data_IF_376786771941
#
_entry.id   IF_376786771941
#
_cell.length_a   1.000
_cell.length_b   1.000
_cell.length_c   1.000
_cell.angle_alpha   90.00
_cell.angle_beta   90.00
_cell.angle_gamma   90.00
#
_symmetry.space_group_name_H-M   'P 1'
#
loop_
_entity.id
_entity.type
_entity.pdbx_description
1 polymer ?
#
# COMPACT_ATOMS: atom_id res chain seq x y z
N UNK A 1 -14.49 -15.45 24.40
CA UNK A 1 -12.95 -14.96 25.38
C UNK A 1 -12.15 -16.09 24.98
N UNK A 2 -11.56 -16.34 24.01
CA UNK A 2 -10.36 -17.78 23.34
C UNK A 2 -10.06 -17.04 22.03
N UNK A 3 -8.78 -15.92 22.01
CA UNK A 3 -7.76 -15.83 21.57
C UNK A 3 -7.42 -17.57 21.51
N UNK A 4 -6.98 -17.87 20.64
CA UNK A 4 -6.39 -18.85 20.68
C UNK A 4 -4.80 -19.18 21.34
N UNK A 5 -4.73 -18.03 21.66
CA UNK A 5 -3.35 -17.95 22.56
C UNK A 5 -4.09 -16.45 23.28
N UNK A 6 -4.36 -16.98 24.55
CA UNK A 6 -4.20 -15.79 25.68
C UNK A 6 -3.45 -14.74 25.34
N UNK A 7 -3.87 -13.35 25.39
CA UNK A 7 -2.92 -12.18 25.55
C UNK A 7 -2.12 -12.02 26.94
N UNK A 8 -1.23 -12.55 26.75
CA UNK A 8 0.18 -12.72 27.58
C UNK A 8 1.41 -13.92 27.38
N UNK A 9 1.21 -14.74 26.90
CA UNK A 9 1.69 -16.21 26.14
C UNK A 9 2.56 -15.95 25.06
N UNK A 10 2.89 -14.60 24.27
CA UNK A 10 3.65 -14.18 23.36
C UNK A 10 5.43 -14.66 24.31
N UNK A 11 6.12 -15.49 23.04
CA UNK A 11 7.45 -15.47 23.95
C UNK A 11 8.33 -14.41 23.74
N UNK A 12 8.32 -13.65 22.91
CA UNK A 12 8.45 -12.50 22.61
C UNK A 12 7.92 -11.59 23.60
N UNK A 13 8.05 -10.82 24.62
CA UNK A 13 6.78 -9.71 25.13
C UNK A 13 7.40 -8.54 24.85
N UNK A 14 5.87 -7.73 24.78
CA UNK A 14 5.67 -6.19 24.48
C UNK A 14 6.73 -5.03 24.20
N UNK A 15 7.98 -5.38 25.64
CA UNK A 15 8.60 -4.48 25.89
C UNK A 15 10.01 -5.37 25.56
N UNK A 16 10.18 -6.05 24.55
CA UNK A 16 11.35 -6.65 24.21
C UNK A 16 11.81 -6.60 22.83
N UNK A 17 11.90 -5.29 23.10
CA UNK A 17 12.53 -4.09 21.55
C UNK A 17 13.32 -4.67 20.63
N UNK A 18 14.51 -5.03 21.42
CA UNK A 18 15.19 -5.89 19.78
C UNK A 18 14.99 -6.96 19.54
N UNK A 19 14.57 -7.45 20.65
CA UNK A 19 13.96 -9.34 19.90
C UNK A 19 12.91 -9.03 18.43
N UNK A 20 11.54 -7.80 19.06
CA UNK A 20 10.65 -7.56 17.99
C UNK A 20 11.64 -7.21 16.10
N UNK A 21 12.31 -6.05 16.96
CA UNK A 21 13.19 -6.05 15.72
C UNK A 21 13.76 -6.30 14.65
N UNK A 22 14.68 -7.53 15.86
CA UNK A 22 14.78 -8.82 14.95
C UNK A 22 14.37 -9.57 14.02
N UNK A 23 12.73 -10.15 14.74
CA UNK A 23 11.52 -10.72 14.32
C UNK A 23 11.44 -9.81 12.97
N UNK A 24 10.88 -8.28 12.67
CA UNK A 24 10.79 -7.56 11.64
C UNK A 24 11.50 -7.46 10.48
N UNK A 25 13.43 -7.40 10.85
CA UNK A 25 14.07 -7.25 10.32
C UNK A 25 14.65 -8.74 9.34
N UNK A 26 14.38 -10.08 10.21
CA UNK A 26 14.45 -11.71 9.58
C UNK A 26 13.10 -11.45 8.55
N UNK A 27 11.87 -11.40 8.79
CA UNK A 27 10.75 -11.00 7.79
C UNK A 27 10.75 -10.23 6.71
N UNK A 28 11.48 -9.09 6.75
CA UNK A 28 12.11 -8.29 5.83
C UNK A 28 12.65 -8.85 5.13
N UNK A 29 13.85 -9.47 5.28
CA UNK A 29 15.06 -10.08 4.55
C UNK A 29 14.27 -11.06 3.87
N UNK A 30 13.97 -12.27 4.65
CA UNK A 30 13.05 -13.15 3.92
C UNK A 30 12.25 -13.13 2.73
N UNK A 31 11.28 -11.67 3.11
CA UNK A 31 10.26 -11.41 1.93
C UNK A 31 11.02 -10.84 0.84
N UNK A 32 12.62 -10.15 0.87
CA UNK A 32 12.78 -9.34 -0.34
C UNK A 32 14.22 -10.64 -1.11
N UNK A 33 14.56 -11.75 -0.37
CA UNK A 33 15.03 -13.20 -0.80
C UNK A 33 14.34 -13.31 -1.81
N UNK A 34 13.34 -14.12 -0.81
CA UNK A 34 11.73 -14.74 -1.85
C UNK A 34 11.63 -14.06 -3.03
N UNK A 35 11.28 -12.88 -3.23
CA UNK A 35 11.23 -12.21 -3.90
C UNK A 35 12.21 -12.20 -5.17
N UNK A 36 13.04 -12.26 -5.09
CA UNK A 36 14.25 -12.92 -6.03
C UNK A 36 14.52 -14.36 -6.43
N UNK A 37 13.58 -14.57 -5.95
CA UNK A 37 13.82 -16.30 -6.23
C UNK A 37 12.36 -16.77 -7.27
N UNK A 38 12.94 -17.81 -8.16
CA UNK A 38 11.07 -18.44 -8.74
C UNK A 38 9.87 -18.09 -8.19
N UNK A 39 10.18 -18.67 -6.88
CA UNK A 39 8.49 -18.26 -6.29
C UNK A 39 8.17 -16.66 -5.63
N UNK A 40 9.00 -15.47 -5.99
CA UNK A 40 8.81 -14.49 -6.12
C UNK A 40 7.82 -14.35 -7.66
N UNK A 41 7.99 -14.92 -8.35
CA UNK A 41 6.71 -14.89 -9.48
C UNK A 41 5.30 -15.44 -9.15
N UNK A 42 5.57 -15.90 -8.26
CA UNK A 42 3.60 -16.49 -7.41
C UNK A 42 3.47 -15.93 -6.36
N UNK A 43 4.13 -15.55 -5.13
CA UNK A 43 4.32 -15.12 -3.79
C UNK A 43 5.64 -13.71 -3.71
N UNK A 44 5.11 -12.40 -4.30
CA UNK A 44 5.71 -11.38 -3.86
C UNK A 44 6.39 -10.94 -2.94
N UNK A 45 7.28 -10.38 -2.24
CA UNK A 45 8.24 -10.48 -1.12
C UNK A 45 7.10 -9.70 0.28
N UNK A 46 6.20 -8.97 -0.37
CA UNK A 46 5.59 -8.09 0.43
C UNK A 46 4.49 -9.23 0.94
N UNK A 47 4.02 -9.95 0.14
CA UNK A 47 2.95 -10.80 0.59
C UNK A 47 3.56 -11.94 1.23
N UNK A 48 5.05 -12.16 1.06
CA UNK A 48 5.86 -12.85 2.27
C UNK A 48 6.33 -12.04 3.80
N UNK A 49 6.12 -10.97 3.77
CA UNK A 49 6.14 -10.35 4.93
C UNK A 49 4.87 -9.78 5.63
N UNK A 50 3.62 -10.06 4.78
CA UNK A 50 2.45 -9.85 5.44
C UNK A 50 2.11 -10.99 5.83
N UNK A 51 2.68 -12.77 5.47
CA UNK A 51 2.06 -13.81 5.91
C UNK A 51 2.81 -14.25 6.87
N UNK A 52 3.83 -13.78 6.94
CA UNK A 52 5.11 -13.96 7.23
C UNK A 52 4.48 -13.48 9.30
N UNK A 53 4.57 -12.47 8.74
CA UNK A 53 3.76 -11.39 10.32
C UNK A 53 2.48 -12.12 10.54
N UNK A 54 1.47 -12.43 9.75
CA UNK A 54 0.84 -12.80 10.43
C UNK A 54 0.84 -14.66 11.12
N UNK A 55 1.70 -15.23 10.38
CA UNK A 55 2.38 -16.36 11.24
C UNK A 55 3.01 -15.97 12.13
N UNK A 56 3.96 -15.74 12.59
CA UNK A 56 4.44 -15.24 13.52
C UNK A 56 3.63 -14.37 14.58
N UNK A 57 3.09 -13.81 14.54
CA UNK A 57 1.95 -13.27 15.43
C UNK A 57 0.64 -14.27 16.06
N UNK A 58 0.11 -15.25 15.45
CA UNK A 58 -0.72 -15.86 15.25
C UNK A 58 -0.73 -17.32 15.93
N UNK A 59 1.21 -17.64 15.84
CA UNK A 59 1.96 -18.81 16.47
C UNK A 59 2.22 -18.31 17.91
N UNK A 60 2.15 -17.10 18.18
CA UNK A 60 2.50 -16.31 19.92
C UNK A 60 3.67 -16.31 19.67
N UNK A 61 4.81 -16.24 19.00
CA UNK A 61 5.88 -15.50 19.00
C UNK A 61 5.91 -13.91 19.18
N UNK A 62 5.49 -13.34 18.81
CA UNK A 62 5.16 -11.99 19.57
C UNK A 62 3.52 -11.66 19.28
N UNK A 63 3.71 -10.58 20.37
CA UNK A 63 2.27 -10.16 20.41
C UNK A 63 1.86 -9.02 19.55
N UNK A 64 0.46 -9.73 19.06
CA UNK A 64 -0.51 -8.39 18.17
C UNK A 64 -0.53 -7.09 18.51
N UNK A 65 -0.36 -6.87 19.62
CA UNK A 65 0.13 -5.05 19.80
C UNK A 65 1.54 -5.11 20.69
N UNK A 66 1.88 -4.05 20.69
CA UNK A 66 2.94 -3.87 21.47
C UNK A 66 3.53 -2.46 21.16
N UNK A 67 4.20 -1.72 22.17
CA UNK A 67 4.75 -0.28 21.74
C UNK A 67 5.38 0.08 20.45
N UNK A 68 6.00 -0.80 20.22
CA UNK A 68 6.97 -0.59 19.06
C UNK A 68 6.00 -0.56 17.49
N UNK A 69 5.20 -1.79 17.34
CA UNK A 69 3.96 -1.17 16.50
C UNK A 69 3.44 -0.07 16.44
N UNK A 70 3.12 0.26 18.06
CA UNK A 70 2.46 2.00 17.36
C UNK A 70 3.48 3.05 17.45
N UNK A 71 4.37 2.69 17.72
CA UNK A 71 5.40 3.85 17.68
C UNK A 71 6.23 3.62 16.11
N UNK A 72 5.70 2.96 14.87
CA UNK A 72 6.75 2.23 14.00
C UNK A 72 5.18 3.24 12.88
N UNK A 73 3.97 2.59 13.54
CA UNK A 73 2.41 3.69 12.93
C UNK A 73 2.89 4.95 12.61
N UNK A 74 3.12 5.35 13.97
CA UNK A 74 3.17 6.68 14.40
C UNK A 74 4.08 7.73 13.96
N UNK A 75 5.26 7.17 13.65
CA UNK A 75 6.49 7.65 13.02
C UNK A 75 7.29 7.73 12.13
N UNK A 76 7.05 6.07 11.63
CA UNK A 76 8.17 5.86 10.94
C UNK A 76 7.00 5.98 9.38
N UNK A 77 5.74 5.19 9.74
CA UNK A 77 5.27 5.30 8.84
C UNK A 77 5.23 7.20 7.38
N UNK A 78 3.97 7.45 8.68
CA UNK A 78 4.24 9.03 7.71
C UNK A 78 5.46 9.33 7.43
N UNK A 79 6.93 8.77 7.64
CA UNK A 79 7.84 9.31 6.92
C UNK A 79 8.02 9.02 5.39
N UNK A 80 7.44 7.59 5.29
CA UNK A 80 7.52 6.28 4.48
C UNK A 80 7.04 7.93 3.15
N UNK A 81 5.93 8.70 3.38
CA UNK A 81 5.15 9.09 2.38
C UNK A 81 5.67 10.27 1.76
N UNK A 82 6.32 11.07 2.39
CA UNK A 82 6.95 12.20 1.41
C UNK A 82 8.48 11.50 0.91
N UNK A 83 9.07 10.03 1.38
CA UNK A 83 9.96 9.75 0.73
C UNK A 83 9.61 9.10 -0.52
N UNK A 84 8.39 8.30 -0.46
CA UNK A 84 8.39 8.11 -2.03
C UNK A 84 7.47 9.03 -3.00
N UNK A 85 7.12 10.19 -2.10
CA UNK A 85 6.25 11.05 -2.92
C UNK A 85 7.39 12.78 -4.12
N UNK A 86 8.73 12.09 -3.34
CA UNK A 86 9.47 13.12 -3.69
C UNK A 86 10.40 13.42 -5.18
N UNK A 87 9.90 11.66 -5.88
CA UNK A 87 9.68 11.56 -7.07
C UNK A 87 8.67 11.83 -7.92
N UNK A 88 7.36 11.82 -6.75
CA UNK A 88 6.47 12.01 -7.86
C UNK A 88 6.33 13.51 -8.60
N UNK A 89 6.46 13.25 -9.43
CA UNK A 89 6.12 14.46 -10.84
C UNK A 89 4.76 14.04 -11.67
N UNK A 90 4.05 14.11 -11.27
CA UNK A 90 2.49 14.42 -11.73
C UNK A 90 2.59 14.41 -13.32
N UNK A 91 3.23 15.33 -13.90
CA UNK A 91 3.33 15.51 -15.16
C UNK A 91 3.83 14.10 -16.22
N UNK A 92 4.86 13.91 -15.24
CA UNK A 92 4.96 12.50 -15.47
C UNK A 92 4.55 11.92 -16.51
N UNK A 93 3.75 11.16 -14.72
CA UNK A 93 2.81 10.43 -14.39
C UNK A 93 1.65 10.14 -15.54
N UNK A 94 1.36 11.59 -15.98
CA UNK A 94 0.64 11.51 -17.23
C UNK A 94 0.97 11.27 -18.46
N UNK A 95 2.06 11.84 -19.22
CA UNK A 95 2.51 11.49 -20.21
C UNK A 95 3.58 10.43 -20.44
N UNK A 96 4.14 9.71 -19.46
CA UNK A 96 5.43 8.46 -19.32
C UNK A 96 4.76 6.99 -19.10
N UNK A 97 3.94 7.16 -17.76
CA UNK A 97 3.30 5.88 -17.83
C UNK A 97 2.55 5.54 -18.58
N UNK A 98 2.04 6.06 -19.82
CA UNK A 98 1.59 5.54 -21.16
C UNK A 98 0.22 4.94 -20.70
N UNK A 99 -0.56 3.64 -21.88
CA UNK A 99 -1.61 2.84 -21.17
C UNK A 99 -2.03 2.51 -19.65
N UNK A 100 -0.55 2.53 -18.96
CA UNK A 100 -1.00 2.78 -17.28
C UNK A 100 -1.73 2.87 -16.52
N UNK A 101 -1.59 4.43 -17.04
CA UNK A 101 -2.04 5.60 -16.14
C UNK A 101 -3.82 5.15 -16.51
N UNK A 102 -4.20 5.55 -18.02
CA UNK A 102 -5.57 5.30 -17.92
C UNK A 102 -5.96 4.05 -17.07
N UNK A 103 -5.16 2.59 -17.28
CA UNK A 103 -5.99 1.38 -16.37
C UNK A 103 -6.10 1.67 -14.95
N UNK A 104 -4.79 2.59 -14.57
CA UNK A 104 -4.91 2.77 -12.94
C UNK A 104 -6.15 3.84 -13.09
N UNK A 105 -6.75 4.65 -13.46
CA UNK A 105 -7.54 5.50 -13.33
C UNK A 105 -8.95 4.57 -13.11
N UNK A 106 -9.01 3.67 -14.54
CA UNK A 106 -10.59 2.86 -14.24
C UNK A 106 -10.10 2.27 -13.23
N UNK A 107 -9.18 1.70 -12.61
CA UNK A 107 -8.73 0.46 -11.67
C UNK A 107 -9.40 1.46 -10.13
N UNK A 108 -8.98 2.57 -10.43
CA UNK A 108 -9.48 3.52 -9.08
C UNK A 108 -11.21 3.58 -8.91
N UNK A 109 -11.31 4.13 -10.51
CA UNK A 109 -13.01 4.17 -10.18
C UNK A 109 -13.88 2.86 -10.18
N UNK A 110 -13.67 1.37 -10.39
CA UNK A 110 -13.98 0.02 -10.20
C UNK A 110 -13.67 0.20 -9.13
N UNK A 111 -13.25 0.61 -8.13
CA UNK A 111 -12.66 0.53 -7.01
C UNK A 111 -13.83 0.79 -5.86
N UNK A 112 -13.75 2.34 -6.42
CA UNK A 112 -15.37 3.28 -5.50
C UNK A 112 -16.36 2.43 -6.24
N UNK A 113 -16.41 2.34 -7.08
CA UNK A 113 -17.82 1.47 -7.41
C UNK A 113 -18.09 0.30 -6.92
N UNK A 114 -17.07 -0.76 -6.47
CA UNK A 114 -16.82 -1.93 -5.75
C UNK A 114 -17.44 -1.46 -4.20
N UNK A 115 -16.84 -0.46 -3.69
CA UNK A 115 -16.84 0.27 -2.50
C UNK A 115 -18.18 0.61 -2.26
N UNK A 116 -18.87 1.12 -3.04
CA UNK A 116 -19.90 1.23 -2.89
C UNK A 116 -21.26 0.03 -3.02
N UNK A 117 -20.94 -0.03 -3.80
CA UNK A 117 -21.45 -2.06 -4.05
C UNK A 117 -21.54 -2.73 -3.00
N UNK A 118 -20.85 -2.66 -1.94
CA UNK A 118 -20.35 -3.05 -0.95
C UNK A 118 -21.13 -2.97 0.19
N UNK A 119 -21.16 -1.49 0.17
CA UNK A 119 -22.19 -0.74 1.40
C UNK A 119 -23.46 -0.99 0.95
N UNK A 120 -24.56 -1.27 -0.39
CA UNK A 120 -25.57 -1.20 -0.85
C UNK A 120 -25.45 -2.79 -0.12
N UNK A 121 -24.66 -3.88 -0.14
CA UNK A 121 -24.76 -5.48 -0.32
C UNK A 121 -24.79 -5.70 1.31
N UNK A 122 -23.88 -5.14 2.29
CA UNK A 122 -23.41 -5.31 3.23
C UNK A 122 -23.76 -4.36 4.12
N UNK A 123 -24.28 -4.33 5.48
CA UNK A 123 -24.61 -3.67 6.58
C UNK A 123 -23.08 -3.91 7.55
N UNK A 124 -22.17 -2.23 7.17
CA UNK A 124 -21.30 -2.46 8.28
C UNK A 124 -21.49 -1.62 9.31
N UNK A 125 -22.43 -1.09 9.87
CA UNK A 125 -22.80 -0.90 11.28
C UNK A 125 -22.92 0.93 10.73
N UNK A 126 -23.09 1.37 12.39
CA UNK A 126 -23.21 2.43 12.54
C UNK A 126 -21.90 3.78 11.69
N UNK A 127 -20.80 3.32 11.56
CA UNK A 127 -19.85 3.32 10.97
C UNK A 127 -19.27 3.30 9.19
N UNK A 128 -20.68 3.04 9.09
CA UNK A 128 -20.54 2.07 7.07
C UNK A 128 -20.03 3.13 6.50
N UNK A 129 -20.44 4.61 6.56
CA UNK A 129 -19.57 5.74 5.42
C UNK A 129 -18.26 5.83 5.82
N UNK A 130 -17.93 5.49 6.94
CA UNK A 130 -16.09 5.70 6.98
C UNK A 130 -15.77 4.27 7.00
N UNK A 131 -16.39 3.09 6.90
CA UNK A 131 -15.47 1.75 6.37
C UNK A 131 -15.94 1.83 4.62
N UNK A 132 -16.59 2.61 4.11
CA UNK A 132 -16.99 2.94 2.69
C UNK A 132 -15.44 3.76 2.46
N UNK A 133 -15.39 4.65 2.52
CA UNK A 133 -14.37 5.58 2.35
C UNK A 133 -12.83 4.98 2.69
N UNK A 134 -12.68 3.75 4.04
CA UNK A 134 -11.27 3.63 4.31
C UNK A 134 -11.37 2.32 3.22
N UNK A 135 -11.95 1.05 3.01
CA UNK A 135 -12.02 0.19 1.44
C UNK A 135 -11.61 0.60 0.56
N UNK A 136 -12.31 2.50 0.05
CA UNK A 136 -12.13 2.87 -1.15
C UNK A 136 -10.74 3.22 -1.35
N UNK A 137 -10.41 3.86 0.14
CA UNK A 137 -9.01 4.23 -0.42
C UNK A 137 -7.59 3.17 -0.32
N UNK A 138 -7.89 2.63 0.34
CA UNK A 138 -7.03 1.10 0.41
C UNK A 138 -6.66 0.44 -0.74
N UNK A 139 -8.01 0.75 -1.61
CA UNK A 139 -7.53 -0.42 -2.60
C UNK A 139 -7.89 0.60 -3.89
N UNK A 140 -7.07 1.90 -3.66
CA UNK A 140 -6.85 2.77 -4.47
C UNK A 140 -5.24 3.67 -3.71
N UNK A 141 -3.90 2.38 -4.31
CA UNK A 141 -2.71 2.73 -3.33
C UNK A 141 -1.91 1.90 -2.17
N UNK A 142 -3.03 1.32 -1.61
CA UNK A 142 -2.85 0.19 -0.41
C UNK A 142 -2.79 0.27 0.34
N UNK A 143 -2.77 -0.24 1.51
CA UNK A 143 -3.05 -0.42 2.79
C UNK A 143 -2.87 0.95 3.73
N UNK A 144 -1.52 1.56 3.30
CA UNK A 144 -1.43 2.73 3.74
C UNK A 144 -2.69 3.90 3.93
N UNK A 145 -3.08 3.89 2.83
CA UNK A 145 -4.41 4.67 2.25
C UNK A 145 -5.69 4.55 3.53
N UNK A 146 -6.02 3.13 3.64
CA UNK A 146 -6.72 2.78 4.82
C UNK A 146 -6.48 3.43 6.53
N UNK A 147 -5.34 3.16 6.87
CA UNK A 147 -4.89 4.01 7.92
C UNK A 147 -5.14 5.75 8.31
N UNK A 148 -4.79 5.91 6.57
CA UNK A 148 -4.75 7.73 7.13
C UNK A 148 -6.31 8.07 6.65
N UNK A 149 -6.92 7.37 6.06
CA UNK A 149 -8.55 7.84 5.87
C UNK A 149 -8.94 7.09 7.06
N UNK A 150 -8.99 6.09 7.97
CA UNK A 150 -9.44 5.73 8.77
C UNK A 150 -9.28 6.53 10.44
N UNK A 151 -7.79 7.58 10.23
CA UNK A 151 -7.56 8.45 11.13
C UNK A 151 -8.13 9.76 10.58
N UNK A 152 -8.35 10.09 9.53
CA UNK A 152 -8.99 11.46 9.08
C UNK A 152 -10.53 11.38 9.34
N UNK A 153 -11.26 10.07 9.10
CA UNK A 153 -12.49 10.07 9.53
C UNK A 153 -12.95 10.28 11.22
N UNK A 154 -12.01 9.41 11.94
CA UNK A 154 -11.94 9.51 13.29
C UNK A 154 -13.26 8.32 13.82
N UNK A 155 -12.70 7.23 13.37
CA UNK A 155 -13.56 5.75 14.07
C UNK A 155 -13.40 5.93 15.30
N UNK A 156 -15.12 5.80 16.25
CA UNK A 156 -15.27 5.65 17.28
C UNK A 156 -14.96 4.53 18.00
N UNK A 157 -15.44 2.80 16.95
CA UNK A 157 -14.46 1.88 17.48
C UNK A 157 -13.12 1.43 17.29
N UNK A 158 -12.29 1.64 17.54
CA UNK A 158 -11.06 0.89 17.31
C UNK A 158 -11.07 -0.63 16.96
N UNK A 159 -11.99 -1.32 17.21
CA UNK A 159 -12.25 -2.53 16.51
C UNK A 159 -12.71 -2.78 14.94
N UNK A 160 -12.96 -1.38 14.76
CA UNK A 160 -13.56 -1.72 13.19
C UNK A 160 -12.35 -1.19 12.48
N UNK A 161 -11.43 -0.53 12.86
CA UNK A 161 -10.26 -0.30 12.23
C UNK A 161 -9.49 -1.22 12.48
N UNK A 162 -9.22 -1.98 13.43
CA UNK A 162 -8.43 -3.37 13.12
C UNK A 162 -8.95 -4.41 13.01
N UNK A 163 -10.11 -4.53 12.45
CA UNK A 163 -10.90 -5.77 11.94
C UNK A 163 -11.21 -5.26 10.77
N UNK A 164 -11.08 -4.15 9.64
CA UNK A 164 -10.76 -3.78 8.66
C UNK A 164 -8.59 -4.05 7.76
N UNK A 165 -8.24 -3.34 9.17
CA UNK A 165 -7.17 -3.71 8.59
C UNK A 165 -6.80 -5.04 8.32
N UNK A 166 -6.94 -6.05 9.56
CA UNK A 166 -7.24 -7.35 9.05
C UNK A 166 -7.69 -8.43 8.01
N UNK A 167 -9.10 -7.88 7.82
CA UNK A 167 -9.59 -7.74 6.46
C UNK A 167 -8.75 -7.23 5.49
N UNK A 168 -8.38 -6.17 5.30
CA UNK A 168 -7.55 -5.75 3.99
C UNK A 168 -6.13 -6.29 4.08
N UNK A 169 -5.68 -7.22 5.09
CA UNK A 169 -4.50 -7.70 4.94
C UNK A 169 -4.68 -9.27 4.14
N UNK A 170 -5.39 -9.62 4.73
CA UNK A 170 -6.36 -11.22 4.25
C UNK A 170 -6.53 -11.32 2.50
N UNK A 171 -7.61 -10.38 2.55
CA UNK A 171 -7.94 -10.50 1.41
C UNK A 171 -7.09 -9.78 0.04
N UNK A 172 -6.60 -8.60 0.14
CA UNK A 172 -5.46 -8.13 -0.28
C UNK A 172 -4.81 -9.02 -0.46
N UNK A 173 -4.00 -9.66 0.65
CA UNK A 173 -2.82 -10.75 0.09
C UNK A 173 -3.45 -11.76 -0.61
N UNK A 174 -4.45 -12.12 -0.62
CA UNK A 174 -5.39 -13.59 -1.43
C UNK A 174 -5.32 -12.62 -2.65
N UNK A 175 -5.43 -11.97 -2.85
CA UNK A 175 -5.64 -11.15 -4.25
C UNK A 175 -4.30 -10.73 -5.01
N UNK A 176 -2.82 -10.57 -4.45
CA UNK A 176 -1.61 -10.58 -5.33
C UNK A 176 -1.00 -11.55 -5.42
N UNK A 177 -1.93 -13.06 -4.39
CA UNK A 177 -1.22 -14.05 -4.75
C UNK A 177 -1.93 -14.92 -6.00
N UNK A 178 -3.54 -13.91 -6.34
CA UNK A 178 -4.02 -14.48 -7.37
C UNK A 178 -4.09 -13.57 -8.70
N UNK A 179 -3.72 -12.70 -8.39
CA UNK A 179 -2.69 -11.90 -9.56
C UNK A 179 -1.58 -12.31 -10.09
N UNK A 180 -0.76 -12.65 -9.33
CA UNK A 180 0.31 -13.62 -9.45
C UNK A 180 0.09 -14.86 -9.96
N UNK A 181 -0.47 -15.43 -9.71
CA UNK A 181 -0.85 -17.18 -10.38
C UNK A 181 -1.51 -16.48 -11.78
N UNK A 182 -2.23 -15.78 -12.18
CA UNK A 182 -2.72 -14.97 -13.71
C UNK A 182 -1.64 -14.57 -14.17
N UNK A 183 -1.30 -13.83 -14.00
CA UNK A 183 0.73 -13.43 -14.41
C UNK A 183 1.26 -14.47 -15.46
N UNK A 184 1.00 -16.00 -14.61
CA UNK A 184 1.84 -17.25 -14.89
C UNK A 184 1.37 -17.92 -16.18
N UNK A 185 -0.04 -17.79 -16.38
CA UNK A 185 -1.04 -18.67 -17.12
C UNK A 185 -0.59 -18.20 -18.64
N UNK A 186 0.19 -19.59 -19.53
CA UNK A 186 0.35 -19.68 -20.40
C UNK A 186 -0.50 -18.50 -22.05
N UNK A 187 -1.35 -18.77 -21.20
CA UNK A 187 -2.74 -18.45 -22.59
C UNK A 187 -2.77 -16.71 -22.44
N UNK A 188 -1.94 -15.83 -21.83
CA UNK A 188 -1.32 -14.88 -21.54
C UNK A 188 0.08 -14.64 -21.92
N UNK A 189 0.61 -15.40 -22.13
CA UNK A 189 2.26 -15.00 -22.00
C UNK A 189 2.63 -14.29 -23.07
N UNK A 190 3.12 -13.52 -23.49
CA UNK A 190 3.63 -12.60 -24.97
C UNK A 190 4.76 -13.29 -25.30
N UNK A 191 4.33 -13.39 -26.56
CA UNK A 191 5.38 -14.17 -26.99
C UNK A 191 6.67 -13.17 -27.17
N UNK A 192 7.47 -13.44 -26.81
CA UNK A 192 8.92 -12.73 -26.99
C UNK A 192 10.06 -12.71 -25.33
N UNK A 193 9.37 -12.89 -24.60
CA UNK A 193 10.12 -12.94 -23.58
C UNK A 193 11.27 -14.09 -23.38
N UNK A 194 11.94 -14.03 -23.64
CA UNK A 194 13.78 -14.74 -23.66
C UNK A 194 13.60 -15.24 -22.34
N UNK A 195 14.04 -16.75 -21.98
CA UNK A 195 14.17 -17.61 -20.68
C UNK A 195 15.62 -17.37 -19.82
N UNK A 196 16.46 -16.22 -20.77
CA UNK A 196 17.51 -15.91 -19.51
C UNK A 196 17.49 -14.64 -18.56
N UNK A 197 16.55 -15.30 -17.63
CA UNK A 197 16.07 -14.46 -16.53
C UNK A 197 17.21 -14.04 -15.27
N UNK A 198 17.95 -13.23 -15.47
CA UNK A 198 18.75 -12.06 -14.49
C UNK A 198 18.11 -11.83 -14.31
N UNK A 199 17.35 -12.27 -12.44
CA UNK A 199 16.35 -11.85 -11.20
C UNK A 199 17.40 -9.89 -10.84
N UNK A 200 16.76 -9.36 -11.74
CA UNK A 200 16.71 -7.66 -11.21
C UNK A 200 16.35 -7.94 -10.06
N UNK A 201 17.33 -6.85 -9.13
CA UNK A 201 17.29 -6.91 -7.51
C UNK A 201 15.67 -5.74 -7.56
N UNK A 202 14.76 -6.66 -6.54
CA UNK A 202 13.24 -6.22 -6.23
C UNK A 202 13.49 -4.91 -5.56
N UNK A 203 14.68 -4.50 -5.03
CA UNK A 203 14.96 -2.79 -4.51
C UNK A 203 15.07 -2.40 -6.36
N UNK A 204 14.20 -1.95 -6.30
CA UNK A 204 14.18 -0.77 -7.95
C UNK A 204 14.78 0.08 -7.56
N UNK A 205 16.29 0.69 -8.00
CA UNK A 205 16.43 1.91 -8.48
C UNK A 205 15.28 2.42 -9.23
N UNK A 206 14.99 3.09 -8.45
CA UNK A 206 13.93 4.49 -9.63
C UNK A 206 14.89 4.62 -10.78
N UNK A 207 14.96 4.84 -12.01
CA UNK A 207 15.93 4.63 -13.39
C UNK A 207 16.80 6.11 -12.78
N UNK A 208 17.75 6.07 -12.45
CA UNK A 208 18.65 7.22 -12.19
C UNK A 208 19.38 8.02 -13.51
N UNK A 209 19.41 9.17 -13.91
CA UNK A 209 19.38 9.64 -14.85
C UNK A 209 21.31 9.18 -14.88
N UNK A 210 21.87 8.81 -16.27
CA UNK A 210 23.27 8.32 -16.36
C UNK A 210 24.27 9.61 -15.61
N UNK A 211 24.81 8.92 -14.41
CA UNK A 211 25.80 10.22 -13.60
C UNK A 211 26.15 9.41 -12.54
N UNK A 212 27.17 8.81 -12.75
CA UNK A 212 28.54 8.72 -12.35
C UNK A 212 28.86 7.83 -10.90
N UNK A 213 29.66 7.39 -11.11
CA UNK A 213 30.54 6.70 -10.30
C UNK A 213 31.34 7.64 -9.28
N UNK A 214 30.72 8.21 -8.28
CA UNK A 214 31.61 8.95 -6.84
C UNK A 214 30.64 8.39 -5.69
N UNK A 215 31.68 7.55 -5.43
CA UNK A 215 32.10 7.84 -3.71
C UNK A 215 30.80 7.97 -2.88
N UNK A 216 30.54 6.36 -1.88
CA UNK A 216 29.58 6.36 -0.59
C UNK A 216 29.96 6.89 0.02
N UNK A 217 30.45 7.83 0.40
CA UNK A 217 29.68 8.57 1.27
C UNK A 217 28.95 9.94 1.08
N UNK A 218 28.56 10.20 0.10
CA UNK A 218 27.34 10.91 -0.57
C UNK A 218 25.94 10.61 -0.36
N UNK A 219 26.10 8.92 -0.37
CA UNK A 219 25.10 8.38 -0.38
C UNK A 219 24.14 8.60 1.50
N UNK A 220 25.15 8.49 1.90
CA UNK A 220 24.86 8.95 3.39
C UNK A 220 24.25 10.37 4.03
N UNK A 221 25.07 11.09 3.26
CA UNK A 221 24.36 12.59 3.13
C UNK A 221 22.87 12.85 2.75
N UNK A 222 22.97 12.10 1.37
CA UNK A 222 21.33 11.88 0.12
C UNK A 222 20.43 11.43 1.40
N UNK A 223 20.50 10.29 1.68
CA UNK A 223 19.50 9.83 2.78
C UNK A 223 19.06 10.65 3.67
N UNK A 224 20.42 10.98 4.58
CA UNK A 224 19.62 12.13 6.14
C UNK A 224 18.99 13.40 5.61
N UNK A 225 19.46 14.29 4.36
CA UNK A 225 18.76 15.52 4.11
C UNK A 225 17.53 15.16 3.16
N UNK A 226 16.98 13.95 2.75
CA UNK A 226 15.66 12.99 2.24
C UNK A 226 15.12 13.06 3.17
N UNK A 227 15.38 11.85 4.42
CA UNK A 227 15.11 11.54 6.38
C UNK A 227 14.38 13.03 6.28
N UNK A 228 15.53 14.30 6.67
CA UNK A 228 15.27 15.04 7.09
C UNK A 228 13.70 16.47 6.59
N UNK A 229 14.16 15.77 5.37
CA UNK A 229 12.86 17.20 4.32
C UNK A 229 11.66 16.15 4.50
N UNK A 230 11.50 15.08 4.75
CA UNK A 230 10.42 13.97 5.14
C UNK A 230 9.97 14.47 6.15
N UNK A 231 10.73 14.28 7.44
CA UNK A 231 10.32 14.82 8.82
C UNK A 231 10.14 16.45 9.00
N UNK A 232 10.42 17.17 8.10
CA UNK A 232 10.11 18.76 8.05
C UNK A 232 8.54 18.88 7.62
N UNK A 233 8.26 18.00 6.62
CA UNK A 233 7.12 17.59 5.74
C UNK A 233 6.03 17.62 6.88
N UNK A 234 6.32 16.48 7.74
CA UNK A 234 5.50 15.88 8.88
C UNK A 234 5.21 16.68 9.89
N UNK A 235 6.45 17.35 9.94
CA UNK A 235 6.59 18.22 11.57
C UNK A 235 5.27 19.37 10.89
N UNK A 236 5.65 20.03 9.78
CA UNK A 236 5.03 21.28 9.44
C UNK A 236 3.70 20.75 9.29
N UNK A 237 3.24 19.53 8.15
CA UNK A 237 1.76 19.37 8.10
C UNK A 237 0.82 19.03 9.84
N UNK A 238 1.53 18.54 10.15
CA UNK A 238 1.10 18.35 12.25
C UNK A 238 0.38 19.30 12.86
N UNK A 239 1.75 20.24 12.79
CA UNK A 239 1.80 21.94 13.07
C UNK A 239 0.36 22.43 12.64
N UNK A 240 0.07 22.57 11.50
CA UNK A 240 -0.73 22.96 10.45
C UNK A 240 -1.67 22.66 10.88
N UNK A 241 -1.70 21.13 10.68
CA UNK A 241 -3.48 20.14 10.84
C UNK A 241 -4.15 20.63 12.76
N UNK A 242 -3.26 20.82 13.46
CA UNK A 242 -3.19 20.78 15.00
C UNK A 242 -3.90 22.36 15.39
N UNK A 243 -3.32 23.57 13.74
CA UNK A 243 -3.64 24.58 14.24
C UNK A 243 -4.84 24.97 13.86
N UNK A 244 -5.16 24.16 12.89
CA UNK A 244 -6.31 24.40 11.56
C UNK A 244 -7.95 23.44 12.69
N UNK A 245 -7.56 23.04 14.57
CA UNK A 245 -8.41 22.02 14.32
C UNK A 245 -8.61 20.57 13.60
N UNK A 246 -7.80 20.00 13.24
CA UNK A 246 -8.47 18.94 12.03
C UNK A 246 -6.77 18.32 12.30
N UNK A 247 -6.50 17.69 13.67
CA UNK A 247 -5.46 16.45 13.63
C UNK A 247 -5.56 15.24 12.47
N UNK A 248 -7.06 14.86 12.33
CA UNK A 248 -6.57 13.71 12.08
C UNK A 248 -6.46 13.97 10.49
N UNK A 249 -6.60 14.90 9.61
CA UNK A 249 -5.99 15.21 8.45
C UNK A 249 -4.40 15.65 8.10
N UNK A 250 -3.86 15.23 9.45
CA UNK A 250 -2.53 15.52 8.99
C UNK A 250 -1.73 14.26 7.66
N UNK A 251 -2.35 13.71 7.50
CA UNK A 251 -1.46 12.48 6.44
C UNK A 251 -2.12 12.97 5.20
N UNK A 252 -2.53 13.58 5.19
CA UNK A 252 -3.66 14.38 3.46
C UNK A 252 -3.04 15.43 3.27
N UNK A 253 -2.58 16.56 4.43
CA UNK A 253 -1.57 17.49 4.75
C UNK A 253 -0.09 17.34 4.21
N UNK A 254 0.21 15.88 5.11
CA UNK A 254 1.63 15.54 3.98
C UNK A 254 1.71 15.25 3.36
N UNK A 255 0.63 14.78 2.44
CA UNK A 255 0.62 14.08 1.26
C UNK A 255 0.36 15.26 0.08
N UNK A 256 0.15 16.24 0.61
CA UNK A 256 -0.25 17.98 -0.53
C UNK A 256 1.29 18.58 -0.11
N UNK A 257 1.92 18.58 0.88
CA UNK A 257 2.99 19.42 0.92
C UNK A 257 4.40 18.30 0.61
N UNK A 258 4.26 17.18 0.41
CA UNK A 258 5.00 16.27 -0.11
C UNK A 258 5.05 16.20 -1.74
N UNK A 259 4.04 16.42 -2.12
CA UNK A 259 3.63 17.10 -4.00
C UNK A 259 3.97 17.81 -4.07
N UNK A 260 3.55 18.91 -3.26
CA UNK A 260 4.13 19.98 -3.35
C UNK A 260 5.43 20.98 -3.44
N UNK A 261 6.28 19.93 -2.62
CA UNK A 261 7.86 20.20 -2.67
C UNK A 261 7.89 19.58 -4.14
N UNK A 262 7.44 18.14 -4.03
CA UNK A 262 8.06 17.48 -5.54
C UNK A 262 7.96 18.06 -6.86
N UNK A 263 7.30 18.71 -7.20
CA UNK A 263 6.65 19.90 -8.15
C UNK A 263 7.14 21.38 -8.06
N UNK A 264 7.23 21.76 -6.99
CA UNK A 264 7.83 23.01 -6.69
C UNK A 264 9.39 23.07 -6.88
N UNK A 265 10.18 22.20 -6.68
CA UNK A 265 11.32 22.49 -6.40
C UNK A 265 12.16 20.78 -6.61
N UNK A 266 11.35 20.45 -7.93
CA UNK A 266 12.00 19.22 -8.60
C UNK A 266 13.57 19.04 -9.28
N UNK A 267 14.36 20.45 -8.92
CA UNK A 267 15.77 19.60 -9.14
C UNK A 267 16.75 19.77 -7.87
N UNK A 268 16.01 20.11 -6.85
CA UNK A 268 16.17 19.72 -5.48
C UNK A 268 16.38 18.28 -5.17
N UNK A 269 14.58 18.08 -5.53
CA UNK A 269 14.50 16.27 -4.61
C UNK A 269 14.65 15.35 -5.82
N UNK A 270 14.71 15.67 -6.75
CA UNK A 270 15.56 14.84 -8.01
C UNK A 270 17.04 14.72 -7.82
N UNK A 271 17.53 15.51 -7.56
CA UNK A 271 19.34 15.12 -7.22
C UNK A 271 19.42 14.54 -5.87
N UNK A 272 18.65 13.95 -5.02
CA UNK A 272 18.64 13.09 -4.05
C UNK A 272 18.49 11.91 -4.68
N UNK A 273 19.23 11.13 -3.88
CA UNK A 273 19.49 9.67 -4.21
C UNK A 273 19.12 8.78 -3.00
N UNK A 274 18.63 7.70 -3.24
CA UNK A 274 18.60 6.68 -1.83
C UNK A 274 16.97 6.72 -1.27
N UNK A 275 15.74 8.20 -1.49
CA UNK A 275 15.30 8.45 -0.68
C UNK A 275 13.67 7.11 -1.50
N UNK A 276 13.95 6.69 -2.23
CA UNK A 276 12.69 5.77 -2.66
C UNK A 276 13.28 4.40 -1.98
N UNK A 277 14.00 4.28 -2.01
CA UNK A 277 14.80 2.79 -1.36
C UNK A 277 14.70 2.61 0.10
N UNK A 278 14.80 3.85 0.54
CA UNK A 278 14.23 4.31 1.98
C UNK A 278 13.05 3.98 2.76
N UNK A 279 12.14 5.05 1.58
CA UNK A 279 10.82 4.64 1.62
C UNK A 279 10.54 3.67 1.61
N UNK A 280 10.23 2.36 0.38
CA UNK A 280 10.64 1.61 0.46
C UNK A 280 10.47 0.34 1.21
N UNK A 281 12.15 0.61 2.17
CA UNK A 281 12.22 -0.31 3.42
C UNK A 281 10.73 0.10 4.35
N UNK A 282 10.58 1.26 4.54
CA UNK A 282 9.42 1.77 5.36
C UNK A 282 8.43 0.70 5.40
N UNK A 283 8.14 1.05 3.81
CA UNK A 283 6.54 0.36 3.76
C UNK A 283 6.80 -1.32 3.81
N UNK A 284 7.90 -1.67 3.95
CA UNK A 284 8.46 -3.39 3.97
C UNK A 284 8.37 -3.44 6.09
N UNK A 285 8.37 -2.56 6.49
CA UNK A 285 8.22 -2.41 7.50
C UNK A 285 7.06 -2.44 8.03
N UNK A 286 6.67 -1.33 7.73
CA UNK A 286 4.41 -0.94 7.58
C UNK A 286 4.05 -2.27 7.13
N UNK A 287 4.17 -3.22 6.46
CA UNK A 287 3.31 -4.33 6.06
C UNK A 287 3.93 -5.72 6.66
N UNK A 288 4.94 -5.27 7.33
CA UNK A 288 5.17 -6.68 8.73
C UNK A 288 4.83 -6.17 9.54
N UNK A 289 4.06 -5.43 10.32
CA UNK A 289 3.74 -4.44 11.37
C UNK A 289 2.26 -4.83 11.46
N UNK A 290 1.78 -4.48 9.86
CA UNK A 290 0.09 -4.87 9.50
C UNK A 290 0.02 -6.89 9.27
N UNK A 291 0.87 -7.51 9.10
CA UNK A 291 0.89 -8.62 9.09
C UNK A 291 0.84 -8.92 10.83
N UNK A 292 1.98 -8.87 11.66
CA UNK A 292 1.64 -9.13 12.61
C UNK A 292 0.35 -8.53 14.06
N UNK A 293 0.12 -7.45 13.55
CA UNK A 293 -1.21 -7.19 13.98
C UNK A 293 -2.47 -7.61 13.72
N UNK A 294 -2.71 -8.24 12.80
CA UNK A 294 -3.90 -9.01 12.16
C UNK A 294 -3.74 -10.27 13.44
N UNK A 295 -4.83 -10.49 13.83
CA UNK A 295 -5.39 -11.44 14.73
C UNK A 295 -6.57 -12.21 13.59
N UNK A 296 -6.14 -13.24 13.41
CA UNK A 296 -6.91 -14.31 12.40
C UNK A 296 -8.18 -14.74 13.43
N UNK A 297 -8.28 -14.72 14.75
CA UNK A 297 -9.42 -15.09 15.49
C UNK A 297 -10.44 -14.25 15.65
N UNK A 298 -10.29 -12.73 16.04
CA UNK A 298 -10.87 -11.57 15.81
C UNK A 298 -11.25 -11.30 14.14
N UNK A 299 -10.62 -11.91 13.28
CA UNK A 299 -11.41 -11.32 12.23
C UNK A 299 -12.69 -12.31 11.74
N UNK A 300 -12.52 -13.83 12.13
CA UNK A 300 -13.39 -14.28 12.02
C UNK A 300 -14.58 -14.86 12.19
N UNK A 301 -14.62 -14.12 13.86
CA UNK A 301 -15.39 -14.06 14.95
C UNK A 301 -16.18 -12.34 14.55
N UNK A 302 -15.69 -11.18 14.42
CA UNK A 302 -16.11 -10.43 14.84
C UNK A 302 -16.05 -9.42 13.77
N UNK A 303 -15.53 -9.40 12.05
CA UNK A 303 -14.71 -8.93 10.86
C UNK A 303 -15.45 -9.54 9.46
N UNK A 304 -15.98 -10.12 9.65
CA UNK A 304 -16.17 -11.38 8.26
C UNK A 304 -17.38 -10.30 7.62
N UNK A 305 -17.65 -9.06 8.14
CA UNK A 305 -18.70 -8.21 7.39
C UNK A 305 -17.54 -7.01 6.59
N UNK A 306 -16.78 -6.89 7.45
CA UNK A 306 -15.82 -5.96 7.07
C UNK A 306 -14.65 -6.75 5.52
N UNK A 307 -14.56 -8.33 5.90
CA UNK A 307 -13.91 -8.86 4.93
C UNK A 307 -14.75 -8.95 3.77
N UNK A 308 -15.71 -9.11 4.02
CA UNK A 308 -17.08 -8.79 2.51
C UNK A 308 -16.50 -7.74 1.57
N UNK A 309 -16.95 -6.70 2.75
CA UNK A 309 -16.32 -5.30 2.01
C UNK A 309 -15.07 -4.99 1.04
N UNK A 310 -13.67 -5.77 2.12
CA UNK A 310 -13.26 -5.70 1.01
C UNK A 310 -13.21 -6.47 -0.51
N UNK A 311 -13.71 -7.82 -0.26
CA UNK A 311 -13.61 -9.12 -1.30
C UNK A 311 -14.06 -8.49 -2.21
N UNK A 312 -15.80 -8.07 -2.09
CA UNK A 312 -16.53 -6.96 -2.98
C UNK A 312 -15.72 -6.47 -3.82
N UNK A 313 -15.10 -5.51 -2.71
CA UNK A 313 -14.78 -4.43 -3.67
C UNK A 313 -13.52 -4.83 -4.97
N UNK A 314 -12.73 -5.55 -4.17
CA UNK A 314 -11.56 -6.26 -4.95
C UNK A 314 -12.31 -6.74 -6.32
N UNK A 315 -13.25 -7.83 -5.85
CA UNK A 315 -14.28 -8.88 -6.97
C UNK A 315 -14.17 -8.10 -8.04
N UNK A 316 -15.11 -6.71 -7.96
CA UNK A 316 -15.86 -5.79 -8.72
C UNK A 316 -14.97 -4.99 -9.30
N UNK A 317 -13.48 -4.42 -8.89
CA UNK A 317 -12.28 -4.63 -9.65
C UNK A 317 -11.85 -4.82 -10.85
N UNK A 318 -11.66 -6.03 -10.24
CA UNK A 318 -10.98 -7.18 -10.94
C UNK A 318 -11.96 -7.65 -12.71
N UNK A 319 -13.53 -7.47 -11.85
CA UNK A 319 -14.75 -8.11 -13.21
C UNK A 319 -14.69 -6.92 -14.01
N UNK A 320 -14.54 -6.22 -13.35
CA UNK A 320 -15.04 -4.30 -14.46
C UNK A 320 -13.40 -4.07 -15.37
N UNK A 321 -12.72 -4.40 -14.35
CA UNK A 321 -11.21 -3.36 -15.22
C UNK A 321 -10.35 -4.54 -16.04
N UNK A 322 -11.03 -6.03 -15.86
CA UNK A 322 -10.44 -7.29 -16.39
C UNK A 322 -11.08 -7.24 -18.49
N UNK A 323 -12.49 -7.35 -18.68
CA UNK A 323 -13.03 -7.20 -19.57
C UNK A 323 -12.92 -5.76 -19.99
N UNK A 324 -13.22 -4.80 -19.50
CA UNK A 324 -12.98 -3.20 -20.25
C UNK A 324 -11.25 -2.79 -21.27
N UNK A 325 -10.26 -3.63 -20.10
CA UNK A 325 -8.87 -3.27 -20.62
C UNK A 325 -8.93 -4.21 -22.05
N UNK A 326 -9.18 -5.53 -22.09
CA UNK A 326 -9.18 -5.55 -22.88
C UNK A 326 -10.22 -5.60 -24.45
N UNK A 327 -11.22 -5.05 -24.10
CA UNK A 327 -11.80 -4.03 -25.15
C UNK A 327 -11.36 -3.00 -25.28
N UNK A 328 -10.59 -2.44 -24.59
CA UNK A 328 -9.73 -1.37 -25.27
C UNK A 328 -8.93 -1.62 -25.60
N UNK A 329 -8.38 -3.03 -26.02
CA UNK A 329 -7.02 -3.39 -26.50
C UNK A 329 -5.58 -3.35 -25.68
N UNK A 330 -5.75 -3.20 -24.64
CA UNK A 330 -4.32 -3.35 -23.75
C UNK A 330 -4.16 -4.90 -23.35
N UNK A 331 -3.13 -4.76 -22.94
CA UNK A 331 -2.28 -6.18 -22.62
C UNK A 331 -2.69 -6.85 -21.24
N UNK A 332 -2.60 -8.12 -20.89
CA UNK A 332 -2.85 -8.10 -19.58
C UNK A 332 -1.56 -7.85 -18.53
N UNK A 333 -0.62 -7.65 -19.45
CA UNK A 333 0.79 -7.20 -18.47
C UNK A 333 0.29 -5.57 -17.96
N UNK A 334 -0.05 -4.80 -18.61
CA UNK A 334 -0.37 -3.26 -18.59
C UNK A 334 -1.55 -3.36 -17.33
N UNK A 335 -2.63 -4.62 -17.68
CA UNK A 335 -3.55 -4.43 -16.74
C UNK A 335 -3.50 -4.68 -15.54
N UNK A 336 -2.50 -5.50 -15.14
CA UNK A 336 -1.89 -6.85 -13.96
C UNK A 336 -1.33 -5.33 -13.33
N UNK A 337 -0.42 -4.84 -13.73
CA UNK A 337 0.64 -4.38 -13.17
C UNK A 337 -0.21 -2.84 -12.66
N UNK A 338 -1.08 -2.19 -13.73
CA UNK A 338 -2.09 -1.14 -13.02
C UNK A 338 -2.83 -1.61 -12.02
N UNK A 339 -3.74 -2.70 -12.03
CA UNK A 339 -4.65 -3.05 -10.84
C UNK A 339 -3.59 -3.25 -9.95
N UNK A 340 -2.60 -3.77 -9.78
CA UNK A 340 -1.26 -4.37 -8.65
C UNK A 340 -1.14 -2.58 -8.06
N UNK A 341 -0.88 -1.76 -8.55
CA UNK A 341 -0.57 -0.34 -8.28
C UNK A 341 -1.44 0.20 -7.70
N UNK A 342 -2.71 -0.21 -8.10
CA UNK A 342 -4.01 0.56 -7.57
C UNK A 342 -4.74 -0.44 -6.19
N UNK A 343 -4.40 -1.04 -6.36
CA UNK A 343 -4.99 -2.25 -4.99
C UNK A 343 -3.87 -2.03 -3.80
N UNK A 344 -2.51 -2.57 -4.26
CA UNK A 344 -1.55 -2.66 -3.17
C UNK A 344 -0.75 -1.93 -3.35
N UNK A 345 -0.07 -1.11 -4.07
CA UNK A 345 0.83 0.05 -4.36
C UNK A 345 1.82 -0.26 -5.04
N UNK A 346 2.82 1.21 -5.33
CA UNK A 346 4.37 1.11 -6.51
C UNK A 346 5.44 -0.07 -6.09
N UNK A 347 5.08 -0.28 -4.49
CA UNK A 347 6.29 -1.36 -4.52
C UNK A 347 6.12 -3.01 -5.10
N UNK A 348 4.76 -3.16 -4.70
CA UNK A 348 4.52 -4.47 -4.72
C UNK A 348 3.81 -4.80 -6.75
N UNK A 349 3.05 -3.69 -7.20
CA UNK A 349 3.40 -3.71 -8.66
C UNK A 349 4.46 -3.62 -9.58
N UNK A 350 6.18 -2.71 -9.19
CA UNK A 350 6.61 -2.69 -9.55
C UNK A 350 7.77 -4.31 -9.37
N UNK A 351 7.65 -4.60 -8.46
CA UNK A 351 8.02 -5.98 -7.87
C UNK A 351 7.85 -7.07 -9.15
N UNK A 352 6.23 -6.65 -8.80
CA UNK A 352 5.85 -8.20 -10.22
C UNK A 352 5.79 -7.73 -11.54
N UNK A 353 6.33 -6.16 -12.07
CA UNK A 353 6.42 -6.24 -13.46
C UNK A 353 8.11 -6.97 -13.79
N UNK A 354 9.05 -6.34 -12.63
CA UNK A 354 10.48 -7.46 -12.82
C UNK A 354 10.51 -8.80 -12.26
N UNK A 355 9.59 -9.20 -11.56
CA UNK A 355 9.74 -11.09 -11.85
C UNK A 355 8.96 -11.41 -12.56
N UNK A 356 8.29 -10.87 -13.52
CA UNK A 356 7.84 -11.00 -15.04
C UNK A 356 8.39 -10.65 -15.81
N UNK A 357 9.64 -10.16 -16.00
CA UNK A 357 10.35 -9.75 -16.85
C UNK A 357 9.94 -8.85 -18.14
N UNK A 358 8.88 -8.07 -17.09
CA UNK A 358 8.12 -7.07 -18.11
C UNK A 358 8.79 -5.45 -17.68
N UNK A 359 10.11 -5.90 -17.30
CA UNK A 359 10.94 -4.18 -17.08
C UNK A 359 10.57 -2.85 -17.29
N UNK A 360 10.38 -3.27 -18.54
CA UNK A 360 9.55 -1.83 -19.29
C UNK A 360 8.51 -1.13 -18.18
N UNK A 361 7.38 -2.14 -17.41
CA UNK A 361 6.59 -1.66 -16.89
C UNK A 361 6.99 -0.91 -15.35
N UNK A 362 8.09 -1.68 -15.20
CA UNK A 362 8.50 -0.88 -13.60
C UNK A 362 8.21 0.37 -13.25
N UNK A 363 8.74 1.27 -14.46
CA UNK A 363 8.49 2.39 -13.62
C UNK A 363 7.26 2.91 -14.16
N UNK A 364 6.34 2.85 -15.01
CA UNK A 364 5.16 2.92 -14.83
C UNK A 364 4.14 2.40 -13.78
N UNK A 365 4.67 1.42 -13.37
CA UNK A 365 3.84 0.84 -11.67
C UNK A 365 3.89 1.62 -10.97
N UNK A 366 5.72 2.56 -10.89
CA UNK A 366 5.70 2.72 -9.14
C UNK A 366 4.94 4.67 -9.54
N UNK A 367 5.08 4.84 -10.91
CA UNK A 367 4.50 6.20 -11.24
C UNK A 367 2.81 6.45 -11.10
N UNK A 368 2.01 5.08 -11.33
CA UNK A 368 0.83 4.99 -10.93
C UNK A 368 0.59 4.37 -9.31
N UNK A 369 1.37 3.86 -9.13
CA UNK A 369 1.20 3.12 -7.54
C UNK A 369 1.45 4.60 -6.51
N UNK A 370 1.94 5.53 -6.93
CA UNK A 370 2.44 6.75 -6.60
C UNK A 370 1.21 7.60 -6.54
N UNK A 371 0.85 7.77 -7.45
CA UNK A 371 -0.69 8.68 -8.15
C UNK A 371 -1.64 8.03 -6.73
N UNK A 372 -1.76 6.93 -6.85
CA UNK A 372 -2.22 6.25 -5.44
C UNK A 372 -2.55 7.18 -4.64
N UNK A 373 -1.22 6.90 -3.95
CA UNK A 373 -0.68 7.91 -2.92
C UNK A 373 -1.05 9.02 -2.53
N UNK A 374 -0.84 9.93 -4.11
CA UNK A 374 -1.39 11.07 -3.60
C UNK A 374 -3.19 11.34 -3.98
N UNK A 375 -3.97 10.78 -4.69
CA UNK A 375 -5.43 11.15 -4.61
C UNK A 375 -6.12 10.07 -3.64
N UNK A 376 -6.11 9.28 -2.91
CA UNK A 376 -6.94 8.04 -2.26
C UNK A 376 -7.43 8.52 -1.21
N UNK A 377 -6.68 9.29 -0.48
CA UNK A 377 -7.04 9.91 0.84
C UNK A 377 -7.87 10.79 0.61
N UNK A 378 -8.11 11.25 -0.51
CA UNK A 378 -9.07 12.47 -1.05
C UNK A 378 -10.56 12.05 -1.35
N UNK A 379 -10.36 10.83 -1.93
CA UNK A 379 -11.39 10.26 -2.37
C UNK A 379 -12.38 9.85 -1.72
N UNK A 380 -11.32 8.88 -0.76
CA UNK A 380 -12.72 8.18 0.42
C UNK A 380 -12.86 8.91 1.47
N UNK A 381 -11.65 9.87 1.76
CA UNK A 381 -12.39 11.05 3.01
C UNK A 381 -14.09 11.60 2.05
N UNK A 382 -13.32 11.78 1.00
CA UNK A 382 -14.88 12.59 0.06
C UNK A 382 -15.84 11.64 0.05
N UNK A 383 -16.55 10.43 -0.51
CA UNK A 383 -16.82 9.37 -0.74
C UNK A 383 -17.54 9.33 0.97
N UNK A 384 -17.07 8.93 2.22
CA UNK A 384 -17.39 9.03 3.69
C UNK A 384 -18.27 10.13 3.69
N UNK A 385 -17.79 11.04 3.32
CA UNK A 385 -18.75 12.76 3.76
C UNK A 385 -19.59 13.00 3.10
N UNK A 386 -19.80 12.59 1.72
CA UNK A 386 -20.94 12.42 0.80
C UNK A 386 -21.93 11.41 1.29
N UNK A 387 -21.16 9.85 1.62
CA UNK A 387 -22.32 8.89 2.36
C UNK A 387 -23.20 9.39 3.36
N UNK A 388 -21.99 9.79 4.91
CA UNK A 388 -23.28 10.76 5.69
C UNK A 388 -23.72 11.75 5.25
N UNK A 389 -23.70 12.66 4.37
CA UNK A 389 -24.83 13.95 4.11
C UNK A 389 -25.82 13.25 3.39
N UNK A 390 -25.84 12.27 2.92
CA UNK A 390 -27.03 10.91 2.11
C UNK A 390 -27.42 11.43 0.79
N UNK A 391 -25.91 11.68 0.55
CA UNK A 391 -25.77 12.82 -1.31
C UNK A 391 -25.92 11.18 -1.88
N UNK A 392 -25.68 10.07 -1.12
CA UNK A 392 -25.23 8.94 -2.12
C UNK A 392 -26.37 8.07 -1.79
N UNK A 393 -26.96 8.16 -1.58
CA UNK A 393 -28.55 7.59 -1.57
C UNK A 393 -29.45 6.78 -2.13
N UNK A 394 -28.79 8.00 -3.67
CA UNK A 394 -29.91 7.43 -5.01
C UNK A 394 -28.77 6.62 -5.79
N UNK A 395 -28.33 6.46 -5.56
CA UNK A 395 -27.12 5.16 -6.09
C UNK A 395 -27.12 4.10 -5.58
N UNK A 396 -27.84 3.59 -4.22
CA UNK A 396 -27.76 3.11 -3.04
C UNK A 396 -29.17 2.24 -2.80
N UNK A 397 -30.28 3.30 -3.06
CA UNK A 397 -31.52 2.93 -3.31
C UNK A 397 -32.07 2.46 -4.57
#
# INVERSE_FOLDING_TARGET
MTTLIPAGSALIGPDQYFAQVAVLGCLIALGLLVGRTRAGQYLTGVSVVMLGGVAVSNTGLVPFQAPLWDGIMVYLVPLAIPLLLFKADLRRVLTEAGPVTLLFLLGALFSVLGALLAAALLDAGPEEGKVLGTFAATYIGGSMNLVAVSNALGFTDLGTVSGALAADNIIGTTYLVSISILSGLKVFAVSGASTDMDVASPIVHAPLAPGGDVADTTMISHLAIALGASALICALAVAIAGRLGVPGYSVLLITLLAVGAANLLPRQLKSLRGEFELGTLFMYVFFAVIGISTDIGILLQHSLVLAGFAAVTIVVHLALLLPVARLLGYSLADTLIASNACIAGPATAAAMAASRGWTHLVVPAVMVGVLGYVIANFIGVSLARLYQAGLLDVFLK
#
